data_IF_232499335098
#
_entry.id   IF_232499335098
#
_cell.length_a   1.000
_cell.length_b   1.000
_cell.length_c   1.000
_cell.angle_alpha   90.00
_cell.angle_beta   90.00
_cell.angle_gamma   90.00
#
_symmetry.space_group_name_H-M   'P 1'
#
loop_
_entity.id
_entity.type
_entity.pdbx_description
1 polymer ?
#
# COMPACT_ATOMS: atom_id res chain seq x y z
N UNK A 1 -5.71 -12.77 -1.92
CA UNK A 1 -4.78 -13.41 -2.33
C UNK A 1 -5.27 -14.62 -3.16
N UNK A 2 -5.12 -14.94 -4.44
CA UNK A 2 -5.32 -16.39 -5.60
C UNK A 2 -4.40 -16.41 -6.34
N UNK A 3 -4.56 -17.33 -6.85
CA UNK A 3 -4.04 -17.60 -8.10
C UNK A 3 -4.16 -17.65 -9.14
N UNK A 4 -5.47 -16.94 -9.25
CA UNK A 4 -6.38 -16.85 -10.97
C UNK A 4 -6.95 -15.28 -10.44
N UNK A 5 -7.04 -14.58 -11.39
CA UNK A 5 -7.93 -12.98 -11.51
C UNK A 5 -9.31 -13.74 -11.17
N UNK A 6 -10.19 -14.77 -11.50
CA UNK A 6 -11.13 -15.08 -11.62
C UNK A 6 -11.78 -15.63 -10.38
N UNK A 7 -11.00 -16.60 -9.12
CA UNK A 7 -11.12 -16.27 -7.76
C UNK A 7 -10.77 -15.71 -7.17
N UNK A 8 -10.00 -14.73 -7.27
CA UNK A 8 -9.83 -13.14 -6.46
C UNK A 8 -11.14 -12.30 -6.48
N UNK A 9 -11.66 -12.46 -7.97
CA UNK A 9 -12.91 -11.35 -8.58
C UNK A 9 -14.22 -12.19 -7.60
N UNK A 10 -14.47 -13.77 -7.86
CA UNK A 10 -14.93 -13.99 -7.11
C UNK A 10 -15.08 -14.18 -5.18
N UNK A 11 -13.93 -14.21 -4.97
CA UNK A 11 -14.01 -13.88 -3.13
C UNK A 11 -14.54 -12.67 -3.07
N UNK A 12 -14.26 -11.64 -3.33
CA UNK A 12 -14.08 -9.64 -3.57
C UNK A 12 -15.56 -9.97 -3.45
N UNK A 13 -16.09 -10.69 -4.50
CA UNK A 13 -17.75 -10.45 -5.05
C UNK A 13 -18.38 -11.24 -3.75
N UNK A 14 -18.23 -12.19 -2.96
CA UNK A 14 -19.41 -12.76 -2.12
C UNK A 14 -18.56 -12.01 -0.63
N UNK A 15 -17.14 -11.89 -0.73
CA UNK A 15 -17.52 -10.53 0.58
C UNK A 15 -18.18 -9.42 0.29
N UNK A 16 -18.44 -8.97 -0.48
CA UNK A 16 -19.22 -7.81 -0.93
C UNK A 16 -20.75 -8.17 -0.89
N UNK A 17 -20.57 -9.24 -0.94
CA UNK A 17 -22.49 -9.52 -1.42
C UNK A 17 -22.98 -10.40 0.40
N UNK A 18 -21.92 -10.62 0.81
CA UNK A 18 -22.32 -10.07 2.42
C UNK A 18 -22.77 -9.37 2.85
N UNK A 19 -22.98 -8.24 2.38
CA UNK A 19 -23.39 -7.25 3.21
C UNK A 19 -22.79 -6.79 4.02
N UNK A 20 -21.57 -6.84 4.16
CA UNK A 20 -20.78 -6.32 5.88
C UNK A 20 -21.04 -5.21 6.61
N UNK A 21 -21.79 -4.16 5.91
CA UNK A 21 -21.99 -3.11 6.50
C UNK A 21 -23.34 -3.50 7.33
N UNK A 22 -24.29 -4.59 7.09
CA UNK A 22 -25.22 -4.32 8.04
C UNK A 22 -24.86 -5.37 9.40
N UNK A 23 -23.78 -5.62 9.85
CA UNK A 23 -23.51 -6.32 11.12
C UNK A 23 -22.02 -5.03 11.84
N UNK A 24 -21.63 -4.82 10.73
CA UNK A 24 -20.15 -3.41 11.37
C UNK A 24 -20.67 -2.16 10.28
N UNK A 25 -20.76 -1.89 11.37
CA UNK A 25 -21.30 0.05 10.91
C UNK A 25 -20.22 1.09 10.94
N UNK A 26 -19.01 0.16 10.55
CA UNK A 26 -17.64 0.69 9.99
C UNK A 26 -17.51 0.53 8.78
N UNK A 27 -17.91 -0.43 7.56
CA UNK A 27 -18.03 -0.90 6.59
C UNK A 27 -18.92 0.29 6.22
N UNK A 28 -18.65 0.79 4.36
CA UNK A 28 -19.18 1.66 3.65
C UNK A 28 -20.07 0.62 2.63
N UNK A 29 -21.48 1.25 2.62
CA UNK A 29 -22.64 0.26 2.18
C UNK A 29 -22.34 0.75 0.45
N UNK A 30 -20.97 -0.20 0.13
CA UNK A 30 -21.13 0.18 -1.53
C UNK A 30 -21.28 -1.90 -2.05
N UNK A 31 -22.35 -1.89 -2.70
CA UNK A 31 -22.78 -3.41 -3.36
C UNK A 31 -21.40 -3.49 -4.24
N UNK A 32 -21.51 -4.50 -4.82
CA UNK A 32 -20.77 -5.26 -5.73
C UNK A 32 -20.97 -4.75 -7.25
N UNK A 33 -20.36 -4.04 -8.29
CA UNK A 33 -20.56 -3.33 -9.20
C UNK A 33 -20.38 -4.15 -10.55
N UNK A 34 -21.04 -4.99 -11.63
CA UNK A 34 -20.08 -5.52 -12.70
C UNK A 34 -19.59 -4.20 -13.48
N UNK A 35 -18.53 -3.93 -13.76
CA UNK A 35 -17.60 -3.18 -14.43
C UNK A 35 -17.63 -3.72 -15.61
N UNK A 36 -17.69 -3.02 -17.03
CA UNK A 36 -17.31 -3.43 -18.27
C UNK A 36 -16.79 -2.17 -18.93
N UNK A 37 -14.97 -2.75 -18.48
CA UNK A 37 -14.03 -1.29 -19.36
C UNK A 37 -14.48 -1.20 -20.47
N UNK A 38 -15.01 -1.82 -21.82
CA UNK A 38 -15.25 -1.99 -22.90
C UNK A 38 -16.32 -1.51 -23.17
N UNK A 39 -17.50 -0.89 -22.96
CA UNK A 39 -18.42 -0.96 -23.13
C UNK A 39 -19.09 0.75 -23.55
N UNK A 40 -17.08 1.70 -23.00
CA UNK A 40 -17.50 2.85 -23.16
C UNK A 40 -16.27 3.76 -23.96
N UNK A 41 -14.78 2.77 -23.92
CA UNK A 41 -13.47 3.39 -23.78
C UNK A 41 -13.03 2.40 -24.93
N UNK A 42 -12.49 2.22 -26.27
CA UNK A 42 -11.74 1.79 -27.03
C UNK A 42 -10.60 1.37 -26.57
N UNK A 43 -10.20 3.04 -26.11
CA UNK A 43 -8.53 2.57 -25.51
C UNK A 43 -8.76 3.21 -23.86
N UNK A 44 -8.32 2.63 -23.27
CA UNK A 44 -7.74 2.86 -21.86
C UNK A 44 -6.99 4.31 -21.50
N UNK A 45 -6.45 5.09 -20.63
CA UNK A 45 -5.37 5.30 -20.65
C UNK A 45 -4.70 5.11 -18.80
N UNK A 46 -3.11 4.62 -19.27
CA UNK A 46 -2.26 3.97 -18.29
C UNK A 46 -1.72 5.30 -17.63
N UNK A 47 -1.32 5.63 -16.56
CA UNK A 47 -0.56 6.40 -16.16
C UNK A 47 0.83 5.62 -15.71
N UNK A 48 2.21 5.62 -15.88
CA UNK A 48 3.41 4.96 -15.33
C UNK A 48 4.05 5.69 -14.67
N UNK A 49 4.59 5.13 -12.90
CA UNK A 49 5.08 5.33 -11.97
C UNK A 49 6.63 4.58 -12.56
N UNK A 50 7.76 5.51 -12.77
CA UNK A 50 8.59 4.11 -12.68
C UNK A 50 9.62 4.33 -12.01
N UNK A 51 9.73 5.55 -11.32
CA UNK A 51 10.57 5.75 -10.08
C UNK A 51 9.62 6.46 -9.14
N UNK A 52 10.55 6.29 -7.68
CA UNK A 52 9.71 6.27 -6.37
C UNK A 52 10.48 7.69 -6.13
N UNK A 53 11.95 7.61 -6.55
CA UNK A 53 12.72 8.70 -6.36
C UNK A 53 13.87 8.56 -4.77
N UNK A 54 13.33 7.65 -4.34
CA UNK A 54 14.14 6.71 -2.94
C UNK A 54 15.20 5.40 -3.78
N UNK A 55 14.68 5.19 -4.45
CA UNK A 55 15.40 3.49 -4.77
C UNK A 55 14.73 3.04 -6.51
N UNK A 56 15.56 3.44 -7.44
CA UNK A 56 15.57 2.84 -8.31
C UNK A 56 14.67 1.41 -8.51
N UNK A 57 13.57 1.26 -9.39
CA UNK A 57 13.61 -0.35 -9.64
C UNK A 57 15.05 -1.10 -10.46
N UNK A 58 15.54 -2.06 -9.62
CA UNK A 58 16.45 -3.32 -10.78
C UNK A 58 15.96 -3.13 -11.83
N UNK A 59 17.13 -3.60 -12.95
CA UNK A 59 17.12 -3.98 -13.99
C UNK A 59 15.94 -5.10 -14.27
N UNK A 60 15.63 -6.23 -13.87
CA UNK A 60 14.49 -7.35 -14.14
C UNK A 60 13.21 -6.11 -13.67
N UNK A 61 12.92 -5.76 -12.46
CA UNK A 61 11.48 -4.80 -12.20
C UNK A 61 11.37 -4.06 -13.46
N UNK A 62 11.94 -2.90 -13.36
CA UNK A 62 12.27 -2.16 -14.91
C UNK A 62 11.51 -2.80 -16.31
N UNK A 63 12.03 -3.61 -16.75
CA UNK A 63 12.17 -4.37 -17.63
C UNK A 63 10.31 -5.50 -17.90
N UNK A 64 10.37 -5.98 -16.16
CA UNK A 64 9.00 -6.11 -16.12
C UNK A 64 7.93 -5.21 -16.39
N UNK A 65 7.67 -3.83 -15.76
CA UNK A 65 7.05 -2.92 -15.72
C UNK A 65 6.82 -2.21 -17.50
N UNK A 66 8.44 -2.12 -18.17
CA UNK A 66 8.55 -2.32 -19.54
C UNK A 66 7.50 -2.63 -20.74
N UNK A 67 7.92 -4.29 -20.36
CA UNK A 67 6.98 -5.30 -20.72
C UNK A 67 5.74 -5.05 -20.74
N UNK A 68 4.91 -4.61 -19.64
CA UNK A 68 3.74 -4.20 -19.65
C UNK A 68 3.08 -3.16 -20.24
N UNK A 69 3.96 -2.36 -20.42
CA UNK A 69 3.86 -0.75 -21.04
C UNK A 69 4.26 -1.39 -22.43
N UNK A 70 4.73 -1.98 -23.07
CA UNK A 70 4.88 -1.94 -24.60
C UNK A 70 3.15 -2.91 -24.89
N UNK A 71 3.26 -4.24 -23.83
CA UNK A 71 1.44 -4.37 -24.17
C UNK A 71 1.02 -3.81 -24.10
N UNK A 72 0.38 -3.04 -23.61
CA UNK A 72 -0.76 -1.98 -23.32
C UNK A 72 -0.44 -0.85 -24.86
N UNK A 73 0.98 -0.55 -25.24
CA UNK A 73 1.03 0.34 -26.49
C UNK A 73 0.26 -0.44 -27.65
N UNK A 74 1.12 -1.47 -27.69
CA UNK A 74 0.59 -2.54 -28.57
C UNK A 74 -0.80 -2.57 -28.94
N UNK A 75 -1.61 -2.64 -27.96
CA UNK A 75 -3.25 -2.92 -27.79
C UNK A 75 -4.23 -1.85 -28.21
N UNK A 76 -2.89 -0.26 -28.65
CA UNK A 76 -3.30 0.88 -28.64
C UNK A 76 -4.02 1.71 -27.26
N UNK A 77 -3.74 1.32 -26.24
CA UNK A 77 -3.80 2.10 -25.13
C UNK A 77 -2.87 3.22 -24.82
N UNK A 78 -3.10 4.47 -24.63
CA UNK A 78 -2.52 5.44 -24.25
C UNK A 78 -1.71 4.97 -22.95
N UNK A 79 -0.69 5.09 -22.46
CA UNK A 79 0.53 5.17 -21.65
C UNK A 79 0.97 6.55 -21.37
N UNK A 80 1.23 7.11 -20.08
CA UNK A 80 1.95 8.35 -20.43
C UNK A 80 2.70 8.02 -19.18
N UNK A 81 3.91 8.56 -19.09
CA UNK A 81 4.71 8.69 -17.95
C UNK A 81 4.35 9.62 -16.61
N UNK A 82 3.81 9.57 -15.69
CA UNK A 82 3.01 10.07 -14.63
C UNK A 82 4.04 10.27 -13.67
N UNK A 83 4.82 11.59 -13.96
CA UNK A 83 5.50 12.13 -12.90
C UNK A 83 4.77 12.35 -11.55
N UNK A 84 5.24 11.77 -10.45
CA UNK A 84 5.00 11.97 -9.31
C UNK A 84 5.04 13.11 -8.82
N UNK A 85 3.80 13.49 -7.70
CA UNK A 85 3.08 15.09 -6.98
C UNK A 85 4.41 15.05 -6.39
N UNK A 86 5.11 14.59 -5.47
CA UNK A 86 5.64 14.36 -4.40
C UNK A 86 6.82 13.23 -4.67
N UNK A 87 7.87 13.61 -4.05
CA UNK A 87 8.82 12.12 -3.66
C UNK A 87 7.96 11.30 -2.37
N UNK A 88 8.30 9.47 -3.18
CA UNK A 88 8.19 9.05 -2.02
C UNK A 88 8.42 9.25 -0.74
N UNK A 89 9.78 10.02 -0.34
CA UNK A 89 10.42 10.14 0.43
C UNK A 89 8.82 10.77 1.54
N UNK A 90 8.65 11.70 1.09
CA UNK A 90 7.31 12.36 1.73
C UNK A 90 6.17 11.83 2.00
N UNK A 91 5.67 10.98 0.94
CA UNK A 91 4.78 9.90 1.57
C UNK A 91 5.21 9.33 2.65
N UNK A 92 6.42 8.23 2.59
CA UNK A 92 7.04 7.47 3.99
C UNK A 92 7.53 8.65 5.21
N UNK A 93 7.67 9.98 4.85
CA UNK A 93 7.45 10.45 6.22
C UNK A 93 6.16 11.10 7.07
N UNK A 94 5.47 11.60 6.17
CA UNK A 94 4.01 11.45 7.15
C UNK A 94 3.83 10.49 7.29
N UNK A 95 3.41 9.16 6.81
CA UNK A 95 2.96 7.85 6.77
C UNK A 95 3.38 7.18 8.15
N UNK A 96 5.13 7.18 8.09
CA UNK A 96 5.56 6.95 9.69
C UNK A 96 5.86 7.44 10.91
N UNK A 97 5.39 8.55 10.63
CA UNK A 97 4.80 9.57 11.41
C UNK A 97 3.25 9.31 12.46
N UNK A 98 2.67 9.22 11.42
CA UNK A 98 1.20 8.43 11.81
C UNK A 98 1.08 7.07 11.79
N UNK A 99 2.23 6.47 11.46
CA UNK A 99 2.04 4.62 12.11
C UNK A 99 2.71 4.51 13.33
N UNK A 100 3.94 5.07 13.80
CA UNK A 100 4.22 5.49 14.91
C UNK A 100 4.59 6.39 15.55
N UNK A 101 3.36 7.14 15.80
CA UNK A 101 2.64 8.62 16.60
C UNK A 101 3.57 8.44 18.42
N UNK A 102 3.12 6.92 18.60
CA UNK A 102 3.22 6.35 19.98
C UNK A 102 4.84 6.31 20.24
N UNK A 103 5.64 6.36 19.32
CA UNK A 103 7.03 5.33 19.41
C UNK A 103 6.80 4.02 19.17
N UNK A 104 5.89 3.38 18.67
CA UNK A 104 6.21 1.63 18.44
C UNK A 104 5.36 1.45 19.94
N UNK A 105 4.99 1.87 20.96
CA UNK A 105 4.26 1.27 22.34
C UNK A 105 3.02 0.49 22.21
N UNK A 106 2.55 0.57 21.25
CA UNK A 106 1.20 -0.36 21.04
C UNK A 106 1.87 -1.63 20.59
N UNK A 107 2.51 -1.41 19.21
CA UNK A 107 3.46 -2.92 18.84
C UNK A 107 4.28 -3.81 19.99
N UNK A 108 4.45 -3.03 20.96
CA UNK A 108 5.89 -3.35 22.05
C UNK A 108 4.92 -4.07 23.02
N UNK A 109 3.41 -3.51 23.81
CA UNK A 109 2.95 -4.18 24.55
C UNK A 109 2.53 -5.11 24.57
N UNK A 110 2.24 -5.98 23.20
CA UNK A 110 1.83 -7.62 23.66
C UNK A 110 3.00 -7.99 23.32
N UNK A 111 4.43 -7.69 23.24
CA UNK A 111 5.33 -8.56 23.41
C UNK A 111 5.80 -9.22 24.22
N UNK A 112 6.01 -10.29 24.73
CA UNK A 112 6.64 -11.18 25.78
C UNK A 112 8.40 -11.18 25.55
N UNK A 113 8.87 -10.91 26.93
CA UNK A 113 10.23 -10.21 26.83
C UNK A 113 11.67 -11.48 26.30
N UNK A 114 10.65 -12.81 26.12
CA UNK A 114 11.60 -13.65 25.94
C UNK A 114 11.51 -14.02 24.45
N UNK A 115 10.57 -13.45 23.56
CA UNK A 115 10.03 -13.60 22.27
C UNK A 115 11.76 -13.04 21.34
N UNK A 116 11.71 -14.09 20.18
CA UNK A 116 12.73 -13.80 19.22
C UNK A 116 12.38 -12.79 18.10
N UNK A 117 12.94 -11.87 17.96
CA UNK A 117 12.67 -10.82 16.78
C UNK A 117 13.61 -11.41 15.57
N UNK A 118 13.18 -11.29 14.26
CA UNK A 118 14.56 -11.41 12.96
C UNK A 118 15.19 -9.91 13.71
N UNK A 119 16.49 -9.60 12.87
CA UNK A 119 17.62 -8.61 12.81
C UNK A 119 17.18 -7.11 12.53
N UNK A 120 16.16 -7.56 11.70
CA UNK A 120 15.15 -5.96 11.03
C UNK A 120 14.04 -5.83 11.38
N UNK A 121 13.62 -6.33 12.36
CA UNK A 121 12.51 -6.12 13.78
C UNK A 121 13.19 -5.43 14.74
N UNK A 122 14.32 -6.06 14.92
CA UNK A 122 14.78 -5.95 16.18
C UNK A 122 15.77 -4.32 16.17
N UNK A 123 16.06 -4.07 14.50
CA UNK A 123 16.64 -2.61 14.59
C UNK A 123 15.38 -1.65 14.14
N UNK A 124 14.60 -2.09 13.85
CA UNK A 124 13.16 -1.67 14.19
C UNK A 124 12.49 -0.32 15.50
N UNK A 125 12.50 -1.63 16.20
CA UNK A 125 12.13 -1.49 17.53
C UNK A 125 13.05 -1.22 18.21
N UNK A 126 14.27 -0.97 17.84
CA UNK A 126 15.86 0.02 18.46
C UNK A 126 15.65 0.83 18.49
N UNK A 127 15.55 1.41 17.02
CA UNK A 127 15.42 3.04 16.68
C UNK A 127 14.20 3.30 17.24
N UNK A 128 13.20 2.75 17.35
CA UNK A 128 11.73 3.63 17.81
C UNK A 128 11.75 3.47 19.73
N UNK A 129 12.87 2.75 19.72
CA UNK A 129 13.02 2.84 21.64
C UNK A 129 13.69 4.12 21.96
N UNK A 130 14.51 4.49 21.03
CA UNK A 130 15.61 5.60 21.08
C UNK A 130 15.43 6.61 21.93
N UNK A 131 15.76 7.64 22.63
CA UNK A 131 14.78 8.74 23.16
C UNK A 131 15.32 10.03 22.05
N UNK A 132 14.43 10.86 22.22
CA UNK A 132 14.69 11.98 21.21
C UNK A 132 15.82 12.78 20.91
N UNK A 133 15.96 12.89 22.23
CA UNK A 133 17.90 13.99 22.21
C UNK A 133 19.02 12.66 21.58
N UNK A 134 18.69 11.51 21.55
CA UNK A 134 20.07 10.78 20.97
C UNK A 134 19.91 10.87 19.26
N UNK A 135 18.43 10.25 19.03
CA UNK A 135 18.25 10.49 17.44
C UNK A 135 18.03 12.14 17.03
N UNK A 136 17.86 13.08 17.54
CA UNK A 136 17.94 14.11 16.68
C UNK A 136 19.82 14.59 16.87
N UNK A 137 20.20 14.20 17.79
CA UNK A 137 22.06 13.86 17.54
C UNK A 137 22.56 13.46 16.39
N UNK A 138 22.26 12.03 16.55
CA UNK A 138 22.31 10.87 14.91
C UNK A 138 22.07 11.77 13.90
N UNK A 139 20.60 12.09 13.75
CA UNK A 139 20.44 13.11 12.47
C UNK A 139 21.30 13.89 12.40
N UNK A 140 21.74 14.95 13.51
CA UNK A 140 22.55 15.66 13.24
C UNK A 140 24.02 15.20 12.69
N UNK A 141 24.69 14.48 13.21
CA UNK A 141 25.77 13.97 12.79
C UNK A 141 25.56 13.01 11.11
N UNK A 142 24.96 12.43 10.85
CA UNK A 142 24.37 11.93 9.34
C UNK A 142 24.03 13.35 8.39
N UNK A 143 23.44 14.70 9.09
CA UNK A 143 23.28 15.81 8.07
C UNK A 143 24.71 16.19 7.38
N UNK A 144 25.48 16.27 8.68
CA UNK A 144 27.18 16.95 8.38
C UNK A 144 28.00 15.99 7.81
N UNK A 145 28.85 16.52 7.04
CA UNK A 145 29.69 15.46 6.58
C UNK A 145 31.04 15.62 7.59
N UNK A 146 31.14 16.46 8.17
CA UNK A 146 32.45 16.72 9.49
C UNK A 146 32.16 15.59 10.70
N UNK A 147 30.96 15.68 10.84
CA UNK A 147 30.44 15.01 12.03
C UNK A 147 30.04 13.48 11.25
N UNK A 148 30.04 13.27 10.72
CA UNK A 148 29.94 12.05 10.12
C UNK A 148 31.64 11.44 9.41
N UNK A 149 32.43 12.34 9.35
CA UNK A 149 33.80 11.46 9.20
C UNK A 149 34.54 11.32 10.88
N UNK A 150 34.46 12.93 11.54
CA UNK A 150 34.55 12.63 12.72
C UNK A 150 33.69 11.00 13.50
N UNK A 151 32.85 10.62 13.18
CA UNK A 151 32.00 9.58 13.75
C UNK A 151 32.48 8.13 13.08
N UNK A 152 33.26 8.34 12.06
CA UNK A 152 33.25 6.88 11.07
C UNK A 152 32.35 6.50 10.24
N UNK A 153 31.31 7.48 9.94
CA UNK A 153 29.89 6.99 9.48
C UNK A 153 30.10 7.42 7.61
N UNK A 154 31.56 7.97 7.62
CA UNK A 154 31.79 8.24 6.11
C UNK A 154 31.52 9.61 5.53
N UNK A 155 32.04 9.65 4.14
CA UNK A 155 32.34 11.18 4.17
C UNK A 155 31.33 11.71 3.22
N UNK A 156 29.89 10.81 3.41
CA UNK A 156 28.60 11.90 2.55
C UNK A 156 27.42 11.75 3.59
N UNK A 157 27.30 12.81 3.45
CA UNK A 157 26.20 12.78 4.23
C UNK A 157 24.61 12.06 3.86
N UNK A 158 23.63 12.02 4.36
CA UNK A 158 22.72 10.86 3.89
C UNK A 158 21.43 11.51 4.77
N UNK A 159 20.58 12.36 3.96
CA UNK A 159 19.37 12.97 4.58
C UNK A 159 18.34 11.92 4.56
N UNK A 160 18.21 11.07 3.92
CA UNK A 160 17.34 10.23 3.85
C UNK A 160 16.90 9.72 5.52
N UNK A 161 17.93 9.25 5.61
CA UNK A 161 18.33 8.34 6.88
C UNK A 161 18.07 8.76 8.20
N UNK A 162 18.75 10.42 7.94
CA UNK A 162 18.51 11.42 8.90
C UNK A 162 17.40 12.06 9.36
N UNK A 163 16.59 12.06 8.21
CA UNK A 163 15.00 12.79 8.49
C UNK A 163 14.49 11.23 9.13
N UNK A 164 14.38 10.30 9.21
CA UNK A 164 13.99 8.96 9.60
C UNK A 164 14.22 9.43 10.95
N UNK A 165 15.18 9.56 11.43
CA UNK A 165 15.91 9.30 12.80
C UNK A 165 14.93 10.37 13.58
N UNK A 166 14.95 11.59 12.86
CA UNK A 166 14.40 13.30 13.10
C UNK A 166 12.83 12.98 13.66
N UNK A 167 11.99 12.23 12.30
CA UNK A 167 11.06 11.83 12.44
C UNK A 167 10.42 11.04 13.29
N UNK A 168 10.77 9.72 13.59
CA UNK A 168 10.47 8.75 14.46
C UNK A 168 10.33 9.15 15.95
N UNK A 169 9.90 9.87 16.42
CA UNK A 169 9.54 9.83 17.85
C UNK A 169 7.97 9.49 18.23
N UNK A 170 7.97 9.81 19.57
CA UNK A 170 6.56 10.56 20.03
C UNK A 170 5.82 11.74 20.19
N UNK A 171 4.46 11.81 19.11
CA UNK A 171 4.26 12.92 18.59
C UNK A 171 3.03 12.66 19.69
N UNK A 172 3.10 14.22 19.98
CA UNK A 172 1.49 15.24 20.96
C UNK A 172 0.51 14.71 19.96
N UNK A 173 -0.58 14.84 20.59
CA UNK A 173 -1.54 14.85 20.02
C UNK A 173 -2.37 16.05 18.93
N UNK A 174 -1.38 16.99 19.29
CA UNK A 174 -1.19 18.47 18.63
C UNK A 174 -0.54 18.11 17.31
N UNK A 175 0.96 17.49 17.20
CA UNK A 175 1.92 17.07 15.93
C UNK A 175 0.94 16.36 15.04
N UNK A 176 -0.01 15.00 15.88
CA UNK A 176 -0.40 14.30 15.69
C UNK A 176 -1.81 14.48 14.52
N UNK A 177 -2.54 15.72 14.78
CA UNK A 177 -3.63 16.16 14.13
C UNK A 177 -3.09 16.93 12.81
N UNK A 178 -1.72 17.96 12.86
CA UNK A 178 -1.11 18.48 11.45
C UNK A 178 -0.83 17.43 10.46
N UNK A 179 -0.29 16.38 11.19
CA UNK A 179 0.14 15.02 10.40
C UNK A 179 -1.09 14.70 9.73
N UNK A 180 -2.16 14.23 10.20
CA UNK A 180 -3.40 14.48 9.65
C UNK A 180 -3.82 15.13 8.78
N UNK A 181 -4.00 16.41 8.52
CA UNK A 181 -3.69 17.59 7.79
C UNK A 181 -3.22 17.57 6.77
N UNK A 182 -1.60 17.59 7.08
CA UNK A 182 -0.46 17.10 5.95
C UNK A 182 -1.05 16.00 4.88
N UNK A 183 -1.37 14.93 5.70
CA UNK A 183 -1.61 13.84 4.61
C UNK A 183 -3.30 14.13 3.73
N UNK A 184 -3.92 14.37 4.40
CA UNK A 184 -5.35 15.01 3.68
C UNK A 184 -4.93 15.99 2.41
N UNK A 185 -4.71 16.78 2.82
CA UNK A 185 -3.39 17.77 1.58
C UNK A 185 -2.44 17.09 0.71
N UNK A 186 -1.58 15.96 1.45
CA UNK A 186 -1.31 15.21 0.48
C UNK A 186 -2.02 14.41 -0.57
N UNK A 187 -3.17 13.34 -0.10
CA UNK A 187 -4.45 13.13 -0.94
C UNK A 187 -5.14 13.81 -1.97
N UNK A 188 -4.99 15.51 -1.42
CA UNK A 188 -6.22 16.13 -2.18
C UNK A 188 -5.13 16.87 -3.56
N UNK A 189 -3.78 16.80 -3.38
CA UNK A 189 -3.30 16.67 -4.29
C UNK A 189 -2.48 15.48 -5.41
N UNK A 190 -3.06 14.39 -5.04
CA UNK A 190 -3.17 13.27 -5.85
C UNK A 190 -4.27 13.21 -6.38
N UNK A 191 -5.54 12.92 -5.94
CA UNK A 191 -6.74 13.39 -6.60
C UNK A 191 -6.80 14.46 -7.86
N UNK A 192 -6.25 15.75 -7.44
CA UNK A 192 -6.44 16.68 -8.16
C UNK A 192 -5.91 16.48 -9.32
N UNK A 193 -4.64 15.94 -9.40
CA UNK A 193 -3.28 15.50 -10.53
C UNK A 193 -4.11 14.58 -11.29
N UNK A 194 -4.43 13.45 -10.30
CA UNK A 194 -4.94 11.95 -11.25
C UNK A 194 -6.57 12.55 -12.23
N UNK A 195 -7.12 13.85 -11.70
CA UNK A 195 -8.45 14.11 -12.22
C UNK A 195 -7.47 14.66 -13.64
N UNK A 196 -6.95 15.64 -13.15
CA UNK A 196 -6.21 16.56 -14.81
C UNK A 196 -5.71 15.44 -15.52
N UNK A 197 -4.54 14.37 -15.51
CA UNK A 197 -3.90 14.01 -16.29
C UNK A 197 -5.21 13.01 -16.98
N UNK A 198 -6.39 12.69 -16.57
CA UNK A 198 -7.55 11.74 -16.42
C UNK A 198 -7.01 10.24 -17.21
N UNK A 199 -6.26 10.01 -16.06
CA UNK A 199 -5.62 8.65 -16.00
C UNK A 199 -7.00 7.62 -15.64
N UNK A 200 -6.80 6.48 -16.07
CA UNK A 200 -7.62 5.45 -15.83
C UNK A 200 -7.28 4.64 -14.83
N UNK A 201 -5.94 4.25 -14.53
CA UNK A 201 -5.06 3.06 -13.92
C UNK A 201 -3.71 3.79 -13.67
N UNK A 202 -3.08 3.77 -12.67
CA UNK A 202 -1.34 3.98 -12.57
C UNK A 202 -0.97 2.71 -12.18
N UNK A 203 0.13 2.47 -13.22
CA UNK A 203 1.11 1.23 -13.36
C UNK A 203 2.43 1.80 -12.37
N UNK A 204 2.55 0.74 -11.70
CA UNK A 204 4.44 0.93 -11.18
C UNK A 204 4.81 -0.70 -11.01
N UNK A 205 5.91 -0.54 -10.33
CA UNK A 205 6.18 -2.14 -9.15
C UNK A 205 6.01 -2.43 -8.01
N UNK A 206 5.28 -2.86 -7.25
CA UNK A 206 4.99 -3.21 -6.20
C UNK A 206 6.24 -3.08 -5.32
N UNK A 207 7.74 -3.40 -5.23
CA UNK A 207 8.68 -3.07 -5.15
C UNK A 207 9.75 -3.08 -5.79
N UNK A 208 10.64 -2.10 -5.55
CA UNK A 208 12.08 -2.60 -6.03
C UNK A 208 12.96 -3.28 -6.22
N UNK A 209 12.99 -4.30 -5.84
CA UNK A 209 14.10 -5.57 -5.88
C UNK A 209 12.79 -6.98 -6.16
N UNK A 210 13.51 -8.10 -6.98
CA UNK A 210 12.89 -9.31 -6.69
C UNK A 210 12.80 -9.91 -5.04
N UNK A 211 11.99 -10.75 -5.67
CA UNK A 211 12.17 -11.37 -4.24
C UNK A 211 13.88 -11.64 -2.76
N UNK A 212 13.99 -10.88 -2.32
CA UNK A 212 15.49 -11.22 -1.49
C UNK A 212 15.73 -12.33 -0.93
N UNK A 213 16.60 -12.76 -0.81
CA UNK A 213 17.55 -14.02 -0.05
C UNK A 213 16.91 -13.83 1.81
N UNK A 214 16.56 -15.15 2.06
CA UNK A 214 16.25 -15.36 3.11
C UNK A 214 17.22 -14.60 3.91
N UNK A 215 17.13 -13.46 5.23
CA UNK A 215 18.10 -12.72 6.41
C UNK A 215 18.80 -11.47 5.54
N UNK A 216 18.41 -11.11 3.96
CA UNK A 216 18.55 -9.95 3.25
C UNK A 216 17.53 -8.83 3.75
N UNK A 217 16.77 -9.16 4.17
CA UNK A 217 15.72 -7.99 4.41
C UNK A 217 16.35 -7.20 5.63
N UNK A 218 17.10 -7.25 5.66
CA UNK A 218 18.00 -6.37 6.99
C UNK A 218 18.30 -4.99 5.81
N UNK A 219 18.98 -5.31 5.19
CA UNK A 219 19.51 -3.98 4.19
C UNK A 219 18.10 -3.78 3.33
N UNK A 220 17.00 -3.99 3.10
CA UNK A 220 15.82 -3.45 3.04
C UNK A 220 15.17 -2.60 4.38
N UNK A 221 15.71 -1.16 4.08
CA UNK A 221 14.91 -0.68 4.99
C UNK A 221 13.71 -0.16 4.84
N UNK A 222 12.59 0.47 6.19
CA UNK A 222 11.65 0.87 6.21
C UNK A 222 11.84 1.88 4.84
N UNK A 223 12.41 2.59 4.10
CA UNK A 223 12.71 3.33 3.06
C UNK A 223 12.49 2.51 1.78
N UNK A 224 12.18 1.37 1.79
CA UNK A 224 12.18 0.39 0.52
C UNK A 224 10.97 -0.07 0.09
N UNK A 225 10.11 0.30 0.61
CA UNK A 225 8.73 0.23 0.37
C UNK A 225 7.79 1.33 -0.21
N UNK A 226 8.61 2.30 -0.34
CA UNK A 226 7.87 3.35 -1.26
C UNK A 226 6.62 3.22 -2.12
N UNK A 227 7.05 2.09 -3.09
CA UNK A 227 6.18 2.07 -4.06
C UNK A 227 4.57 1.29 -3.71
N UNK A 228 4.56 0.61 -2.63
CA UNK A 228 3.56 0.05 -2.02
C UNK A 228 2.28 0.94 -0.78
N UNK A 229 3.37 1.76 -0.15
CA UNK A 229 3.43 2.58 0.81
C UNK A 229 2.71 3.51 0.24
N UNK A 230 2.79 4.23 -0.64
CA UNK A 230 2.06 5.16 -1.51
C UNK A 230 0.53 5.31 -1.28
N UNK A 231 0.09 4.31 -1.86
CA UNK A 231 -1.17 3.40 -2.20
C UNK A 231 -2.15 3.38 -0.65
N UNK A 232 -1.30 2.59 0.44
CA UNK A 232 -1.45 2.85 1.20
C UNK A 232 -1.84 3.92 2.23
N UNK A 233 -1.04 5.00 1.94
CA UNK A 233 -1.39 6.74 2.58
C UNK A 233 -2.23 7.32 1.66
N UNK A 234 -2.81 7.09 0.41
CA UNK A 234 -3.69 7.71 -0.51
C UNK A 234 -5.24 7.06 -0.21
N UNK A 235 -5.06 5.87 0.74
CA UNK A 235 -6.41 5.31 0.23
C UNK A 235 -6.84 4.81 -0.86
N UNK A 236 -6.03 4.28 -1.59
CA UNK A 236 -6.36 3.61 -2.80
C UNK A 236 -6.24 2.53 -3.11
N UNK A 237 -7.13 1.68 -4.37
CA UNK A 237 -6.86 0.50 -4.52
C UNK A 237 -5.70 0.01 -5.56
N UNK A 238 -5.09 -0.63 -4.74
CA UNK A 238 -3.82 -1.58 -5.92
C UNK A 238 -3.98 -3.30 -5.63
N UNK A 239 -3.54 -3.30 -7.11
CA UNK A 239 -3.60 -5.32 -6.85
C UNK A 239 -2.46 -5.49 -7.82
N UNK A 240 -1.47 -6.21 -7.59
CA UNK A 240 -0.45 -6.66 -8.35
C UNK A 240 -0.63 -8.44 -8.93
N UNK A 241 -0.08 -8.23 -9.96
CA UNK A 241 -0.34 -9.57 -11.11
C UNK A 241 1.14 -9.81 -11.82
N UNK A 242 1.76 -11.16 -11.15
CA UNK A 242 2.99 -11.58 -11.71
C UNK A 242 3.03 -11.93 -13.51
N UNK A 243 4.08 -10.88 -14.19
CA UNK A 243 3.83 -10.60 -15.73
C UNK A 243 5.02 -11.35 -16.75
N UNK A 244 6.15 -11.63 -15.35
CA UNK A 244 7.78 -12.10 -15.86
C UNK A 244 8.41 -12.99 -15.19
N UNK A 245 9.52 -13.21 -15.23
CA UNK A 245 10.64 -13.75 -14.29
C UNK A 245 11.44 -13.15 -14.87
N UNK A 246 12.71 -13.12 -13.72
CA UNK A 246 13.74 -12.93 -13.93
C UNK A 246 14.70 -13.73 -14.53
N UNK A 247 15.50 -12.96 -15.61
CA UNK A 247 16.25 -13.36 -16.90
C UNK A 247 18.13 -12.70 -16.79
N UNK A 248 18.74 -13.42 -16.11
CA UNK A 248 20.29 -12.83 -16.18
C UNK A 248 20.72 -12.47 -17.29
N UNK A 249 19.77 -13.34 -18.44
CA UNK A 249 20.67 -12.76 -19.98
C UNK A 249 19.66 -11.40 -20.06
N UNK A 250 18.89 -10.74 -19.20
CA UNK A 250 18.12 -9.24 -19.62
C UNK A 250 17.93 -8.77 -18.58
N UNK A 251 18.70 -8.95 -17.74
CA UNK A 251 18.76 -8.58 -16.13
C UNK A 251 19.61 -8.05 -15.39
N UNK A 252 20.97 -8.84 -15.83
CA UNK A 252 22.08 -8.80 -15.27
C UNK A 252 22.86 -7.66 -15.33
N UNK A 253 23.43 -6.47 -14.07
CA UNK A 253 24.06 -5.66 -13.55
C UNK A 253 26.04 -5.81 -14.86
N UNK A 254 25.94 -4.69 -15.34
CA UNK A 254 27.47 -4.53 -15.99
C UNK A 254 27.96 -5.19 -14.64
N UNK A 255 29.88 -5.67 -15.47
CA UNK A 255 30.60 -6.23 -13.90
C UNK A 255 30.94 -5.19 -13.17
N UNK A 256 31.08 -4.11 -13.51
CA UNK A 256 31.92 -2.69 -13.16
C UNK A 256 30.84 -2.23 -12.66
N UNK A 257 29.19 -2.29 -12.44
CA UNK A 257 28.23 -1.42 -12.09
C UNK A 257 28.75 -0.75 -10.96
N UNK A 258 29.02 -1.58 -9.64
CA UNK A 258 29.10 -0.52 -8.56
C UNK A 258 30.20 -0.01 -8.20
N UNK A 259 31.11 -0.29 -9.22
CA UNK A 259 32.26 1.13 -9.82
C UNK A 259 31.91 2.32 -10.23
N UNK A 260 30.52 2.01 -10.98
CA UNK A 260 29.83 2.75 -11.75
C UNK A 260 29.74 4.63 -10.90
N UNK A 261 29.81 5.59 -11.66
CA UNK A 261 29.36 6.64 -11.80
C UNK A 261 27.93 6.88 -11.07
N UNK A 262 26.77 6.20 -12.12
CA UNK A 262 25.67 5.64 -11.73
C UNK A 262 25.57 5.28 -10.16
N UNK A 263 26.03 4.20 -9.93
CA UNK A 263 25.63 3.52 -8.34
C UNK A 263 26.55 4.49 -7.46
N UNK A 264 27.26 5.46 -7.93
CA UNK A 264 28.08 6.01 -6.83
C UNK A 264 27.26 7.13 -6.32
N UNK A 265 26.63 7.40 -7.41
CA UNK A 265 25.04 8.46 -7.34
C UNK A 265 23.89 8.37 -6.71
N UNK A 266 23.73 6.78 -5.83
CA UNK A 266 22.87 6.54 -5.27
C UNK A 266 22.89 6.88 -3.87
N UNK A 267 21.96 6.94 -3.33
CA UNK A 267 21.42 7.43 -1.57
C UNK A 267 21.85 5.93 -0.70
N UNK A 268 22.70 6.10 0.28
CA UNK A 268 22.86 4.75 1.19
C UNK A 268 21.30 3.12 1.16
N UNK A 269 20.56 4.14 0.88
CA UNK A 269 19.18 2.85 0.97
C UNK A 269 19.41 2.34 -0.44
N UNK A 270 19.15 3.16 -1.16
CA UNK A 270 19.22 2.84 -2.98
C UNK A 270 20.74 1.57 -2.78
N UNK A 271 21.47 2.13 -2.69
CA UNK A 271 23.21 1.37 -2.38
C UNK A 271 22.35 -0.17 -1.58
N UNK A 272 22.44 0.16 -0.33
CA UNK A 272 21.84 -1.36 0.44
C UNK A 272 21.10 -2.36 -0.39
N UNK A 273 19.65 -1.87 -1.12
CA UNK A 273 19.00 -2.40 -1.96
C UNK A 273 19.83 -3.24 -2.71
N UNK A 274 20.20 -2.22 -3.63
CA UNK A 274 21.45 -2.69 -5.13
C UNK A 274 22.26 -3.61 -4.47
N UNK A 275 22.79 -3.74 -3.18
CA UNK A 275 24.14 -4.77 -2.74
C UNK A 275 22.91 -6.22 -2.49
N UNK A 276 22.07 -6.34 -2.65
CA UNK A 276 21.41 -7.61 -2.53
C UNK A 276 20.80 -8.33 -4.01
N UNK A 277 20.77 -7.54 -4.85
CA UNK A 277 20.39 -7.44 -6.15
C UNK A 277 21.43 -8.52 -7.25
N UNK A 278 21.19 -9.62 -7.38
CA UNK A 278 22.14 -10.53 -8.33
C UNK A 278 20.90 -11.60 -9.30
N UNK A 279 21.29 -10.89 -10.56
CA UNK A 279 20.24 -11.70 -11.45
C UNK A 279 20.58 -12.85 -11.67
N UNK A 280 21.92 -13.56 -11.31
CA UNK A 280 21.99 -15.51 -11.81
C UNK A 280 21.28 -16.15 -10.59
N UNK A 281 21.61 -15.55 -9.14
CA UNK A 281 20.98 -16.06 -7.96
C UNK A 281 19.31 -15.82 -8.00
N UNK A 282 19.12 -14.59 -8.54
CA UNK A 282 17.39 -14.37 -8.44
C UNK A 282 16.74 -15.27 -9.86
N UNK A 283 17.20 -15.70 -10.87
CA UNK A 283 17.15 -16.77 -12.10
C UNK A 283 15.64 -17.19 -12.02
N UNK A 284 14.58 -16.66 -12.26
CA UNK A 284 13.54 -17.70 -12.38
C UNK A 284 12.38 -16.76 -11.44
N UNK A 285 13.07 -16.20 -10.57
CA UNK A 285 12.12 -15.49 -9.60
C UNK A 285 10.92 -14.81 -10.34
N UNK A 286 9.03 -14.70 -9.58
CA UNK A 286 8.32 -14.14 -10.51
C UNK A 286 8.67 -12.82 -10.04
N UNK A 287 8.00 -11.92 -10.99
CA UNK A 287 8.34 -10.26 -11.46
C UNK A 287 6.95 -10.07 -11.33
N UNK A 288 5.94 -9.15 -10.92
CA UNK A 288 4.51 -8.57 -10.04
C UNK A 288 5.21 -6.35 -10.65
N UNK A 289 3.61 -6.54 -11.57
CA UNK A 289 3.67 -4.98 -11.15
C UNK A 289 2.40 -4.69 -10.57
N UNK A 290 1.98 -3.58 -10.36
CA UNK A 290 1.34 -3.04 -9.51
C UNK A 290 0.57 -2.12 -10.41
N UNK A 291 -1.00 -2.29 -10.09
CA UNK A 291 -2.14 -1.81 -11.09
C UNK A 291 -2.82 -0.99 -9.59
N UNK A 292 -3.32 0.56 -10.27
CA UNK A 292 -4.17 0.77 -9.09
C UNK A 292 -4.90 2.04 -9.84
N UNK A 293 -6.08 2.15 -9.13
CA UNK A 293 -7.57 2.60 -9.39
C UNK A 293 -7.23 3.62 -8.38
N UNK A 294 -8.36 4.07 -7.96
CA UNK A 294 -8.50 5.33 -7.25
C UNK A 294 -9.80 4.73 -5.92
N UNK A 295 -10.20 5.39 -4.74
CA UNK A 295 -10.47 5.03 -3.57
C UNK A 295 -12.02 4.11 -4.08
N UNK A 296 -12.29 2.99 -3.66
CA UNK A 296 -13.46 1.84 -3.52
C UNK A 296 -13.81 1.56 -5.40
N UNK A 297 -12.63 1.67 -5.80
CA UNK A 297 -12.42 1.15 -7.49
C UNK A 297 -12.19 -0.30 -7.58
N UNK A 298 -12.05 -1.03 -6.47
CA UNK A 298 -11.91 -2.72 -6.14
C UNK A 298 -12.18 -3.24 -7.81
N UNK A 299 -13.93 -3.21 -8.09
CA UNK A 299 -14.10 -4.29 -9.21
C UNK A 299 -13.28 -3.27 -10.64
N UNK A 300 -12.80 -1.92 -10.68
CA UNK A 300 -12.42 -1.62 -11.81
C UNK A 300 -10.78 -1.97 -11.76
N UNK A 301 -10.12 -1.85 -10.47
CA UNK A 301 -8.94 -2.69 -10.68
C UNK A 301 -8.89 -4.03 -11.18
N UNK A 302 -9.47 -4.79 -10.60
CA UNK A 302 -9.64 -6.03 -10.96
C UNK A 302 -9.85 -6.73 -12.85
N UNK A 303 -10.65 -5.76 -12.81
CA UNK A 303 -10.96 -5.60 -14.85
C UNK A 303 -9.44 -4.89 -15.03
N UNK A 304 -9.02 -3.59 -14.59
CA UNK A 304 -8.20 -3.46 -15.25
C UNK A 304 -6.76 -4.61 -15.24
N UNK A 305 -6.77 -5.07 -14.27
CA UNK A 305 -5.57 -6.54 -13.78
C UNK A 305 -6.01 -7.56 -15.24
N UNK A 306 -7.25 -7.83 -15.82
CA UNK A 306 -7.40 -8.32 -16.77
C UNK A 306 -7.28 -8.19 -17.97
N UNK A 307 -7.65 -6.67 -18.20
CA UNK A 307 -6.83 -5.84 -19.46
C UNK A 307 -5.10 -6.25 -19.30
N UNK A 308 -4.57 -6.25 -18.73
CA UNK A 308 -3.29 -6.20 -18.46
C UNK A 308 -2.89 -7.35 -19.05
N UNK A 309 -3.15 -8.54 -18.28
CA UNK A 309 -3.36 -10.15 -18.58
C UNK A 309 -3.49 -10.42 -19.90
N UNK A 310 -4.60 -9.58 -20.39
CA UNK A 310 -5.15 -9.89 -22.08
C UNK A 310 -3.99 -9.53 -22.82
N UNK A 311 -3.40 -8.02 -22.28
CA UNK A 311 -2.63 -7.80 -22.98
C UNK A 311 -0.79 -8.62 -23.21
N UNK A 312 -0.79 -9.13 -22.04
CA UNK A 312 0.78 -10.06 -21.92
C UNK A 312 0.00 -11.71 -23.10
N UNK A 313 -0.72 -11.95 -22.78
CA UNK A 313 -1.08 -13.01 -23.23
C UNK A 313 -0.92 -12.71 -24.96
N UNK A 314 -1.36 -11.74 -25.60
CA UNK A 314 -1.32 -11.47 -26.93
C UNK A 314 0.41 -11.64 -27.35
N UNK A 315 1.14 -10.74 -27.00
CA UNK A 315 2.48 -10.25 -27.07
C UNK A 315 3.42 -11.41 -26.76
N UNK A 316 3.10 -12.31 -25.54
CA UNK A 316 4.19 -13.75 -25.85
C UNK A 316 3.06 -14.71 -26.78
N UNK A 317 2.17 -14.65 -27.34
CA UNK A 317 1.81 -15.29 -28.50
C UNK A 317 2.43 -14.75 -29.79
N UNK A 318 2.60 -13.53 -29.88
CA UNK A 318 3.33 -13.20 -31.24
C UNK A 318 4.84 -13.22 -30.94
N UNK A 319 5.23 -13.20 -29.94
CA UNK A 319 6.80 -13.65 -29.64
C UNK A 319 7.13 -15.14 -30.19
N UNK A 320 5.89 -16.01 -29.79
CA UNK A 320 6.06 -17.51 -30.04
C UNK A 320 5.65 -17.85 -31.27
N UNK A 321 5.14 -16.91 -32.25
CA UNK A 321 4.47 -17.19 -33.70
C UNK A 321 6.12 -16.61 -34.24
N UNK A 322 6.97 -15.81 -33.94
CA UNK A 322 7.95 -15.45 -34.83
C UNK A 322 9.25 -16.20 -34.31
N UNK A 323 9.39 -16.83 -33.61
CA UNK A 323 10.34 -18.22 -32.85
C UNK A 323 9.85 -19.57 -33.27
N UNK A 324 10.36 -19.83 -34.02
CA UNK A 324 9.81 -21.73 -34.43
C UNK A 324 9.95 -21.95 -32.58
N UNK A 325 8.54 -22.49 -32.29
CA UNK A 325 8.11 -23.49 -31.05
C UNK A 325 9.30 -23.18 -30.12
N UNK A 326 9.45 -22.50 -29.02
CA UNK A 326 9.97 -22.80 -27.76
C UNK A 326 8.61 -22.58 -26.92
N UNK A 327 8.03 -23.28 -25.91
CA UNK A 327 7.17 -23.92 -25.32
C UNK A 327 7.65 -23.01 -23.59
N UNK A 328 7.44 -21.78 -23.34
CA UNK A 328 7.60 -21.42 -22.29
C UNK A 328 6.25 -21.74 -21.23
N UNK A 329 6.93 -23.05 -20.26
CA UNK A 329 6.02 -23.11 -19.34
C UNK A 329 5.98 -21.97 -17.87
N UNK A 330 4.71 -20.75 -18.07
CA UNK A 330 4.52 -20.00 -16.69
C UNK A 330 4.27 -20.92 -15.44
N UNK A 331 5.59 -21.06 -14.57
CA UNK A 331 5.01 -20.78 -13.37
C UNK A 331 3.94 -20.82 -12.78
N UNK A 332 3.10 -20.59 -11.86
CA UNK A 332 1.60 -20.50 -11.34
C UNK A 332 1.56 -19.19 -10.85
N UNK A 333 0.67 -18.44 -11.02
CA UNK A 333 1.10 -16.76 -10.85
C UNK A 333 -0.07 -16.79 -9.36
N UNK A 334 1.15 -16.45 -7.89
CA UNK A 334 0.18 -15.57 -7.10
C UNK A 334 0.00 -14.45 -7.12
N UNK A 335 -0.91 -13.88 -7.00
CA UNK A 335 -1.61 -12.48 -7.12
C UNK A 335 -1.90 -11.94 -5.34
N UNK A 336 -0.88 -10.60 -5.08
CA UNK A 336 -1.60 -9.97 -3.99
C UNK A 336 -2.27 -8.93 -4.04
N UNK A 337 -3.22 -8.75 -2.99
CA UNK A 337 -3.63 -7.35 -3.11
C UNK A 337 -3.88 -6.80 -1.27
N UNK A 338 -2.97 -5.97 -1.49
CA UNK A 338 -2.68 -5.30 -0.16
C UNK A 338 -4.18 -5.06 0.15
N UNK A 339 -4.56 -5.35 1.19
CA UNK A 339 -6.01 -5.51 1.80
C UNK A 339 -5.89 -4.18 2.83
N UNK A 340 -7.06 -3.29 2.77
CA UNK A 340 -7.40 -1.96 3.64
C UNK A 340 -6.91 -2.71 4.89
N UNK A 341 -6.38 -2.29 5.65
CA UNK A 341 -6.51 -2.22 7.37
C UNK A 341 -6.46 -0.49 7.55
N UNK A 342 -7.62 -0.05 8.14
CA UNK A 342 -7.11 1.16 8.60
C UNK A 342 -6.30 1.14 9.70
N UNK A 343 -5.51 2.68 9.53
CA UNK A 343 -5.14 2.93 10.58
C UNK A 343 -5.44 3.32 11.76
N UNK A 344 -6.36 2.12 12.77
CA UNK A 344 -7.11 2.15 13.40
C UNK A 344 -7.07 0.79 14.44
N UNK A 345 -5.81 1.06 15.46
CA UNK A 345 -5.66 0.17 16.12
C UNK A 345 -6.48 -0.21 17.29
N UNK A 346 -7.66 -0.88 17.56
CA UNK A 346 -8.71 -0.76 18.00
C UNK A 346 -7.95 -2.18 19.34
N UNK A 347 -8.09 -1.37 20.54
CA UNK A 347 -7.32 -2.33 21.51
C UNK A 347 -8.44 -3.65 21.56
N UNK A 348 -8.12 -4.80 21.26
CA UNK A 348 -8.72 -6.08 21.78
C UNK A 348 -8.53 -5.97 23.85
N UNK A 349 -9.46 -5.91 24.15
CA UNK A 349 -9.46 -5.49 25.67
C UNK A 349 -10.06 -7.27 25.67
N UNK A 350 -9.17 -8.15 26.65
CA UNK A 350 -9.37 -9.37 27.00
C UNK A 350 -10.82 -9.37 27.56
N UNK A 351 -11.59 -10.38 27.29
CA UNK A 351 -13.12 -10.80 27.98
C UNK A 351 -12.49 -10.44 29.30
N UNK A 352 -13.69 -10.06 30.65
CA UNK A 352 -13.72 -10.06 31.53
C UNK A 352 -13.62 -11.18 32.38
N UNK A 353 -13.20 -11.92 33.20
CA UNK A 353 -13.71 -13.29 33.61
C UNK A 353 -15.13 -13.38 34.12
N UNK A 354 -15.96 -13.83 33.72
CA UNK A 354 -17.42 -14.25 33.97
C UNK A 354 -17.42 -13.68 35.63
N UNK A 355 -19.03 -13.52 35.78
CA UNK A 355 -19.84 -13.26 36.78
C UNK A 355 -19.69 -14.04 38.06
N UNK A 356 -19.71 -13.69 38.77
CA UNK A 356 -20.41 -14.16 40.12
C UNK A 356 -21.98 -13.55 40.77
N UNK A 357 -23.24 -14.70 40.86
CA UNK A 357 -24.31 -14.32 41.02
C UNK A 357 -24.78 -13.99 42.00
N UNK A 358 -25.21 -12.46 43.30
CA UNK A 358 -25.79 -12.19 43.80
C UNK A 358 -26.55 -11.27 43.76
N UNK A 359 -27.74 -10.80 44.14
CA UNK A 359 -28.60 -9.39 44.25
C UNK A 359 -29.02 -9.12 43.25
N UNK A 360 -30.17 -8.96 42.46
CA UNK A 360 -31.78 -8.65 43.13
C UNK A 360 -32.24 -7.32 43.56
N UNK A 361 -33.06 -6.46 42.88
CA UNK A 361 -33.25 -5.35 43.40
C UNK A 361 -33.01 -4.21 43.53
N UNK A 362 -32.75 -3.29 42.76
CA UNK A 362 -33.81 -2.16 43.41
C UNK A 362 -34.16 -1.05 42.11
N UNK A 363 -35.83 -0.96 42.20
CA UNK A 363 -36.42 0.26 41.56
C UNK A 363 -35.16 1.71 41.85
N UNK A 364 -36.13 2.24 40.59
CA UNK A 364 -36.61 4.19 40.76
C UNK A 364 -35.71 4.66 41.11
N UNK A 365 -35.14 5.77 39.62
CA UNK A 365 -35.19 7.50 39.72
C UNK A 365 -35.03 8.51 40.88
N UNK A 366 -34.11 9.48 40.25
CA UNK A 366 -34.44 10.89 41.15
C UNK A 366 -33.83 11.41 39.70
N UNK A 367 -34.87 12.38 39.42
CA UNK A 367 -35.19 13.73 39.13
C UNK A 367 -35.59 14.62 39.61
N UNK A 368 -35.21 16.03 39.79
CA UNK A 368 -36.19 16.92 40.95
C UNK A 368 -35.50 18.08 39.38
N UNK A 369 -36.40 18.63 39.30
CA UNK A 369 -37.58 19.01 39.06
C UNK A 369 -38.17 20.63 38.57
N UNK A 370 -39.36 20.79 38.40
CA UNK A 370 -40.36 22.54 37.88
C UNK A 370 -41.21 22.21 37.25
N UNK A 371 -42.44 22.43 37.75
CA UNK A 371 -43.32 22.41 37.64
C UNK A 371 -43.89 23.27 35.83
N UNK A 372 -45.02 22.69 35.15
CA UNK A 372 -46.72 22.91 34.86
C UNK A 372 -47.08 22.84 33.99
N UNK A 373 -48.68 22.59 34.13
CA UNK A 373 -49.35 21.84 33.22
C UNK A 373 -50.05 22.19 32.17
N UNK A 374 -50.19 21.01 30.99
CA UNK A 374 -51.69 20.86 30.44
C UNK A 374 -51.90 20.99 28.71
N UNK A 375 -51.71 19.79 28.39
CA UNK A 375 -53.00 19.52 27.47
C UNK A 375 -53.35 18.00 26.62
N UNK A 376 -54.31 17.44 26.77
CA UNK A 376 -55.16 16.36 26.43
C UNK A 376 -55.24 16.06 24.52
N UNK A 377 -55.20 15.08 24.36
CA UNK A 377 -55.89 14.24 22.86
C UNK A 377 -54.88 13.52 22.19
N UNK A 378 -55.10 12.39 21.39
CA UNK A 378 -56.34 11.51 21.59
C UNK A 378 -55.72 10.74 20.47
N UNK A 379 -56.29 8.90 21.13
CA UNK A 379 -55.65 7.83 20.45
C UNK A 379 -57.01 7.90 18.66
N UNK A 380 -56.45 7.62 17.96
CA UNK A 380 -57.16 6.27 16.97
C UNK A 380 -56.33 6.05 15.47
N UNK A 381 -55.59 4.75 15.61
CA UNK A 381 -56.36 3.68 15.44
C UNK A 381 -56.75 3.63 13.71
N UNK A 382 -56.00 3.02 12.64
CA UNK A 382 -56.63 1.97 12.24
C UNK A 382 -55.29 1.78 10.76
N UNK A 383 -54.96 0.53 10.76
CA UNK A 383 -55.11 -0.68 9.92
C UNK A 383 -55.23 -0.41 9.04
N UNK A 384 -54.48 -1.52 8.04
CA UNK A 384 -54.97 -1.69 6.69
C UNK A 384 -54.35 -1.69 5.31
N UNK A 385 -52.69 -2.17 5.20
CA UNK A 385 -52.34 -3.36 4.30
C UNK A 385 -52.63 -3.44 2.75
N UNK A 386 -51.56 -3.51 2.82
CA UNK A 386 -51.34 -4.59 0.80
C UNK A 386 -51.69 -3.19 -0.57
N UNK A 387 -50.61 -3.71 -1.25
CA UNK A 387 -50.87 -3.70 -2.28
C UNK A 387 -51.21 -3.39 -3.85
N UNK A 388 -50.88 -2.55 -4.61
CA UNK A 388 -49.92 -2.87 -5.49
C UNK A 388 -50.14 -2.29 -7.06
N UNK A 389 -49.20 -2.26 -7.46
CA UNK A 389 -49.60 -2.27 -9.24
C UNK A 389 -49.70 -1.32 -9.98
N UNK A 390 -48.68 -0.23 -10.65
CA UNK A 390 -48.90 0.17 -12.42
C UNK A 390 -49.78 0.84 -12.54
N UNK A 391 -49.52 2.34 -13.20
CA UNK A 391 -48.57 2.73 -14.50
C UNK A 391 -48.67 4.05 -14.61
N UNK A 392 -47.98 4.93 -15.36
CA UNK A 392 -48.21 5.99 -16.07
C UNK A 392 -48.88 7.10 -15.65
N UNK A 393 -48.55 7.97 -15.48
CA UNK A 393 -47.42 9.15 -16.77
C UNK A 393 -46.53 9.62 -15.83
#
# INVERSE_FOLDING_TARGET
>A
MANSLDDLTEFWKRVVGMRPWEYDHTCVPVPWKSVSLQEGKKRLKFGVIWEDGVIPPTPACRHALSKVVDALKKQGHEVIDLQVISRASDCLNIGYQLLFADSGEQLRAPLQNTETHTLPTQHVLGLLKLPKMIKSFLSLILRSHILSFIFGLGSKPDPLSAELYSLLHKKTVMEERQLIEERDIYRASWHKKWMEEKVDFVLTVPYPLPALRNGGSGRATLMSCGYAFIFNLLDYTAGVIPVTTVSPTLDALPADYYSSPTFNQFNAVAKGAYLEYNAEKMKGLPLGIQIVGRRMEEEKVLAGMKVVEGALKVLNTEISVGRTRIIFALAPPEVIICVRDSLTLYSNYPPSPAHSPAAIDSYRYWTSGGQGPGQKASKQEMLGTCAGVNKSD
#
